data_IF_379515212066
#
_entry.id   IF_379515212066
#
_cell.length_a   1.000
_cell.length_b   1.000
_cell.length_c   1.000
_cell.angle_alpha   90.00
_cell.angle_beta   90.00
_cell.angle_gamma   90.00
#
_symmetry.space_group_name_H-M   'P 1'
#
loop_
_entity.id
_entity.type
_entity.pdbx_description
1 polymer ?
#
# COMPACT_ATOMS: atom_id res chain seq x y z
N UNK A 1 -39.23 -25.62 -14.99
CA UNK A 1 -40.09 -25.65 -16.29
C UNK A 1 -39.23 -24.81 -16.83
N UNK A 2 -38.33 -24.88 -17.82
CA UNK A 2 -38.33 -24.08 -18.88
C UNK A 2 -37.00 -22.71 -18.87
N UNK A 3 -35.17 -22.47 -18.88
CA UNK A 3 -34.92 -21.65 -19.08
C UNK A 3 -34.75 -21.46 -20.32
N UNK A 4 -35.24 -20.24 -21.09
CA UNK A 4 -35.02 -19.97 -22.26
C UNK A 4 -35.18 -18.02 -22.25
N UNK A 5 -33.73 -18.03 -22.09
CA UNK A 5 -33.20 -16.67 -22.40
C UNK A 5 -32.55 -16.80 -23.56
N UNK A 6 -33.08 -16.46 -24.57
CA UNK A 6 -31.98 -16.21 -25.74
C UNK A 6 -30.83 -14.96 -25.42
N UNK A 7 -29.51 -16.09 -25.47
CA UNK A 7 -28.56 -15.11 -25.67
C UNK A 7 -28.32 -14.18 -26.82
N UNK A 8 -28.21 -13.50 -27.38
CA UNK A 8 -28.04 -12.80 -29.13
C UNK A 8 -26.42 -12.85 -28.72
N UNK A 9 -26.12 -13.88 -29.76
CA UNK A 9 -24.65 -13.38 -30.48
C UNK A 9 -24.45 -12.06 -30.90
N UNK A 10 -23.67 -11.15 -30.10
CA UNK A 10 -23.50 -9.94 -30.21
C UNK A 10 -22.70 -9.11 -28.88
N UNK A 11 -21.47 -8.80 -29.52
CA UNK A 11 -20.79 -8.19 -28.79
C UNK A 11 -20.18 -8.51 -27.42
N UNK A 12 -19.48 -9.08 -27.03
CA UNK A 12 -18.42 -9.50 -26.22
C UNK A 12 -17.67 -8.29 -25.91
N UNK A 13 -18.11 -7.43 -25.90
CA UNK A 13 -16.95 -6.34 -25.29
C UNK A 13 -16.47 -6.67 -24.02
N UNK A 14 -15.42 -7.60 -23.65
CA UNK A 14 -14.74 -7.46 -22.50
C UNK A 14 -14.65 -6.30 -22.14
N UNK A 15 -14.79 -5.47 -21.24
CA UNK A 15 -14.58 -4.82 -20.23
C UNK A 15 -14.28 -5.57 -18.97
N UNK A 16 -13.21 -6.60 -19.23
CA UNK A 16 -12.03 -6.70 -17.96
C UNK A 16 -11.29 -5.47 -17.43
N UNK A 17 -12.28 -4.76 -16.30
CA UNK A 17 -11.83 -4.18 -15.44
C UNK A 17 -10.74 -4.80 -15.01
N UNK A 18 -9.96 -4.85 -15.61
CA UNK A 18 -8.36 -5.27 -14.48
C UNK A 18 -8.43 -3.99 -13.57
N UNK A 19 -8.74 -4.64 -12.28
CA UNK A 19 -8.08 -4.39 -10.95
C UNK A 19 -6.56 -4.58 -11.10
N UNK A 20 -5.99 -3.86 -11.32
CA UNK A 20 -4.72 -3.78 -11.26
C UNK A 20 -4.41 -3.33 -10.01
N UNK A 21 -4.52 -4.70 -9.27
CA UNK A 21 -3.75 -4.65 -7.82
C UNK A 21 -2.17 -4.60 -7.74
N UNK A 22 -2.08 -2.74 -8.17
CA UNK A 22 -0.99 -2.52 -8.48
C UNK A 22 -0.64 -2.91 -6.54
N UNK A 23 0.03 -3.53 -6.13
CA UNK A 23 1.22 -3.86 -5.24
C UNK A 23 1.93 -3.10 -5.28
N UNK A 24 2.03 -2.02 -4.44
CA UNK A 24 3.61 -0.99 -4.80
C UNK A 24 4.68 -1.58 -3.73
N UNK A 25 5.51 -2.59 -4.88
CA UNK A 25 6.64 -2.85 -4.33
C UNK A 25 7.36 -2.33 -4.03
N UNK A 26 7.90 -1.98 -2.35
CA UNK A 26 8.56 -1.06 -2.22
C UNK A 26 10.12 -0.68 -2.72
N UNK A 27 10.39 0.29 -3.19
CA UNK A 27 12.07 0.20 -2.80
C UNK A 27 13.05 -0.35 -2.34
N UNK A 28 14.14 -0.79 -2.42
CA UNK A 28 14.97 -0.63 -1.30
C UNK A 28 15.06 0.26 -0.16
N UNK A 29 14.89 1.90 -0.84
CA UNK A 29 15.32 2.59 -0.08
C UNK A 29 14.02 2.98 1.08
N UNK A 30 12.69 2.50 1.11
CA UNK A 30 11.77 2.74 1.34
C UNK A 30 11.47 1.23 2.49
N UNK A 31 12.08 0.09 1.68
CA UNK A 31 11.31 -1.21 2.36
C UNK A 31 12.58 -0.66 4.06
N UNK A 32 13.92 -0.63 3.59
CA UNK A 32 14.86 -0.35 4.71
C UNK A 32 14.14 0.88 5.91
N UNK A 33 13.36 1.77 5.04
CA UNK A 33 13.27 2.55 6.32
C UNK A 33 11.45 2.21 6.93
N UNK A 34 10.79 1.19 6.39
CA UNK A 34 9.94 0.18 6.94
C UNK A 34 9.76 -0.15 8.26
N UNK A 35 11.22 -1.03 7.98
CA UNK A 35 11.99 -1.63 8.68
C UNK A 35 12.64 -1.64 9.81
N UNK A 36 13.31 -0.32 10.03
CA UNK A 36 13.83 1.05 10.74
C UNK A 36 12.69 1.36 11.80
N UNK A 37 11.57 1.60 11.06
CA UNK A 37 10.41 2.32 12.32
C UNK A 37 9.99 1.20 12.38
N UNK A 38 9.97 0.29 12.18
CA UNK A 38 9.21 -0.84 13.02
C UNK A 38 9.68 -0.99 14.11
N UNK A 39 11.27 -1.40 14.13
CA UNK A 39 12.16 -2.05 15.03
C UNK A 39 12.27 -0.72 15.71
N UNK A 40 12.36 0.52 15.85
CA UNK A 40 12.05 1.54 16.86
C UNK A 40 10.89 1.75 17.63
N UNK A 41 9.60 1.68 16.40
CA UNK A 41 8.39 1.30 16.92
C UNK A 41 8.00 0.44 17.94
N UNK A 42 8.82 -0.99 18.49
CA UNK A 42 8.96 -1.97 18.76
C UNK A 42 7.79 -3.05 18.42
N UNK A 43 7.62 -2.91 17.11
CA UNK A 43 6.35 -3.54 16.13
C UNK A 43 7.30 -4.70 15.62
N UNK A 44 6.43 -6.13 15.38
CA UNK A 44 6.99 -7.47 15.37
C UNK A 44 7.50 -7.12 13.60
N UNK A 45 7.09 -6.67 13.13
CA UNK A 45 7.96 -5.76 11.63
C UNK A 45 7.23 -5.09 10.98
N UNK A 46 7.88 -4.38 9.51
CA UNK A 46 7.19 -3.67 8.54
C UNK A 46 5.58 -4.15 8.86
N UNK A 47 5.17 -5.38 8.49
CA UNK A 47 3.97 -5.71 8.01
C UNK A 47 3.10 -6.10 9.21
N UNK A 48 3.01 -5.54 10.70
CA UNK A 48 2.30 -5.90 11.94
C UNK A 48 1.67 -4.67 11.63
N UNK A 49 0.41 -4.31 11.13
CA UNK A 49 -0.16 -3.32 10.85
C UNK A 49 -1.03 -2.67 12.06
N UNK A 50 -1.17 -3.74 12.94
CA UNK A 50 -2.13 -3.73 14.02
C UNK A 50 -0.94 -2.77 14.83
N UNK A 51 0.23 -2.66 14.74
CA UNK A 51 1.01 -2.03 15.94
C UNK A 51 1.70 -0.69 14.66
N UNK A 52 2.18 -0.63 13.60
CA UNK A 52 2.24 0.29 12.83
C UNK A 52 1.61 1.53 12.33
N UNK A 53 0.29 1.24 12.01
CA UNK A 53 -0.49 2.06 11.73
C UNK A 53 -1.15 3.11 12.87
N UNK A 54 -1.20 2.51 14.22
CA UNK A 54 -1.51 3.22 15.02
C UNK A 54 -0.29 4.38 15.56
N UNK A 55 0.94 3.78 15.60
CA UNK A 55 1.94 4.09 16.12
C UNK A 55 2.95 5.14 15.34
N UNK A 56 3.00 6.40 16.35
CA UNK A 56 3.42 7.94 15.97
C UNK A 56 4.97 7.64 15.73
N UNK A 57 5.32 6.82 16.62
CA UNK A 57 6.69 6.26 16.29
C UNK A 57 7.21 6.18 15.03
N UNK A 58 6.60 4.93 14.81
CA UNK A 58 6.72 4.69 13.27
C UNK A 58 6.58 5.86 12.59
N UNK A 59 5.33 6.19 12.21
CA UNK A 59 5.41 7.60 11.54
C UNK A 59 6.24 8.47 11.28
N UNK A 60 6.63 8.77 12.50
CA UNK A 60 7.79 10.01 12.83
C UNK A 60 9.24 9.68 12.07
N UNK A 61 9.59 8.05 12.56
CA UNK A 61 10.68 7.78 12.33
C UNK A 61 10.77 7.40 10.91
N UNK A 62 9.84 6.65 9.81
CA UNK A 62 9.92 6.30 8.96
C UNK A 62 10.03 8.22 7.86
N UNK A 63 8.79 9.24 7.91
CA UNK A 63 9.07 10.29 7.54
C UNK A 63 10.41 10.43 7.48
N UNK A 64 10.82 10.57 8.64
CA UNK A 64 12.88 10.80 9.14
C UNK A 64 13.55 10.48 8.19
N UNK A 65 13.60 8.87 8.24
CA UNK A 65 14.63 8.31 7.47
C UNK A 65 14.23 8.28 5.77
N UNK A 66 13.18 8.44 5.22
CA UNK A 66 12.74 8.63 3.77
C UNK A 66 13.23 10.17 3.14
N UNK A 67 13.40 11.33 4.31
CA UNK A 67 13.57 12.73 4.10
C UNK A 67 15.37 12.67 4.22
N UNK A 68 15.89 11.71 4.77
CA UNK A 68 17.40 11.90 5.08
C UNK A 68 17.63 11.17 4.13
N UNK A 69 17.14 9.94 3.15
CA UNK A 69 18.16 9.16 2.42
C UNK A 69 17.57 8.40 1.76
N UNK A 70 15.95 9.04 0.93
CA UNK A 70 15.81 8.59 -0.25
C UNK A 70 14.75 9.33 -1.19
N UNK A 71 14.51 9.31 -2.25
CA UNK A 71 13.64 9.94 -2.89
C UNK A 71 12.43 10.81 -2.93
N UNK A 72 11.58 11.57 -3.10
CA UNK A 72 10.49 12.20 -3.14
C UNK A 72 9.47 10.77 -3.63
N UNK A 73 9.99 10.41 -4.59
CA UNK A 73 8.89 9.14 -5.06
C UNK A 73 8.58 8.35 -4.32
N UNK A 74 9.88 7.78 -2.91
CA UNK A 74 9.53 6.84 -2.15
C UNK A 74 8.78 7.24 -0.96
N UNK A 75 8.55 8.73 -1.39
CA UNK A 75 7.93 9.40 0.47
C UNK A 75 6.32 9.22 -0.61
N UNK A 76 5.86 9.50 -1.62
CA UNK A 76 4.87 9.28 -2.30
C UNK A 76 4.51 7.66 -2.56
N UNK A 77 5.42 6.78 -2.94
CA UNK A 77 4.91 5.04 -2.73
C UNK A 77 4.64 5.16 -0.98
N UNK A 78 5.31 5.64 -0.21
CA UNK A 78 4.96 5.79 2.12
C UNK A 78 3.56 5.58 1.74
N UNK A 79 3.14 7.00 1.65
CA UNK A 79 2.19 7.21 1.67
C UNK A 79 1.10 6.82 1.51
N UNK A 80 1.05 6.36 -0.06
CA UNK A 80 -0.12 5.17 -0.59
C UNK A 80 0.07 4.11 -0.24
N UNK A 81 1.21 3.21 0.35
CA UNK A 81 1.50 2.47 0.96
C UNK A 81 0.72 2.21 2.36
N UNK A 82 0.59 3.49 3.25
CA UNK A 82 0.44 3.45 4.53
C UNK A 82 -1.46 4.18 4.07
N UNK A 83 -1.92 4.30 3.39
CA UNK A 83 -3.57 4.24 2.68
C UNK A 83 -3.76 2.89 2.53
N UNK A 84 -3.30 2.58 2.03
CA UNK A 84 -3.51 0.75 0.86
C UNK A 84 -3.48 -0.17 2.07
N UNK A 85 -2.79 -0.10 3.77
CA UNK A 85 -1.87 -0.83 4.48
C UNK A 85 -3.92 -0.52 6.06
N UNK A 86 -3.48 0.44 5.81
CA UNK A 86 -4.37 1.14 7.23
C UNK A 86 -5.77 2.18 7.27
N UNK A 87 -5.85 2.07 5.61
CA UNK A 87 -7.36 2.69 5.24
C UNK A 87 -7.21 4.38 5.77
N UNK A 88 -5.90 5.04 5.97
CA UNK A 88 -5.65 6.33 5.91
C UNK A 88 -4.92 6.74 5.49
N UNK A 89 -4.86 8.55 4.84
CA UNK A 89 -4.18 8.97 4.56
C UNK A 89 -3.02 9.65 5.91
N UNK A 90 -1.81 9.48 5.27
CA UNK A 90 -0.65 10.05 6.02
C UNK A 90 0.02 11.26 5.38
N UNK A 91 0.41 12.31 6.28
CA UNK A 91 1.44 13.43 5.30
C UNK A 91 2.34 12.97 6.04
N UNK A 92 3.38 12.59 5.09
CA UNK A 92 5.10 12.24 5.67
C UNK A 92 5.85 13.11 5.88
#
# INVERSE_FOLDING_TARGET
MKLSIFVPLATFLAFFAVAENTETTPSPCLNRCLNEAAGVAGCLSQWDTDCTCPSQAFKDTISTCLKDACTDADLADAEALHEERCGTTVDL
#
